data_IF_214313915553
#
_entry.id   IF_214313915553
#
_cell.length_a   1.000
_cell.length_b   1.000
_cell.length_c   1.000
_cell.angle_alpha   90.00
_cell.angle_beta   90.00
_cell.angle_gamma   90.00
#
_symmetry.space_group_name_H-M   'P 1'
#
loop_
_entity.id
_entity.type
_entity.pdbx_description
1 polymer ?
#
# COMPACT_ATOMS: atom_id res chain seq x y z
N UNK A 1 4.69 -36.28 19.20
CA UNK A 1 4.78 -34.38 19.20
C UNK A 1 3.75 -33.73 18.35
N UNK A 2 3.35 -32.94 19.15
CA UNK A 2 2.28 -31.78 18.94
C UNK A 2 2.99 -31.43 18.10
N UNK A 3 1.68 -31.26 16.81
CA UNK A 3 1.99 -30.25 15.58
C UNK A 3 1.44 -28.87 16.05
N UNK A 4 2.29 -28.04 16.37
CA UNK A 4 1.85 -26.40 16.35
C UNK A 4 1.07 -26.02 14.98
N UNK A 5 0.33 -25.81 15.02
CA UNK A 5 -0.70 -25.63 13.91
C UNK A 5 -0.23 -23.95 14.45
N UNK A 6 0.17 -23.54 12.51
CA UNK A 6 1.30 -22.54 12.40
C UNK A 6 0.05 -21.51 12.48
N UNK A 7 -1.45 -21.53 12.14
CA UNK A 7 -2.72 -20.77 12.33
C UNK A 7 -3.21 -20.06 13.68
N UNK A 8 -2.61 -20.31 14.41
CA UNK A 8 -2.37 -20.18 16.00
C UNK A 8 -2.08 -18.82 16.36
N UNK A 9 -1.06 -18.49 15.39
CA UNK A 9 0.05 -17.00 15.61
C UNK A 9 -0.98 -16.15 14.88
N UNK A 10 -1.19 -15.67 16.96
CA UNK A 10 -1.55 -13.99 17.06
C UNK A 10 -1.33 -12.97 16.30
N UNK A 11 -0.19 -13.12 15.16
CA UNK A 11 0.63 -11.86 15.06
C UNK A 11 0.97 -12.54 13.83
N UNK A 12 1.50 -11.65 12.54
CA UNK A 12 1.54 -12.20 11.66
C UNK A 12 3.70 -12.17 11.67
N UNK A 13 4.31 -12.89 10.97
CA UNK A 13 6.04 -13.00 11.19
C UNK A 13 6.35 -11.57 10.73
N UNK A 14 7.31 -10.99 11.41
CA UNK A 14 8.47 -9.69 11.16
C UNK A 14 8.08 -9.39 9.51
N UNK A 15 9.00 -10.99 9.11
CA UNK A 15 9.38 -10.47 7.62
C UNK A 15 7.80 -10.01 6.89
N UNK A 16 6.68 -10.94 7.22
CA UNK A 16 5.30 -10.79 6.70
C UNK A 16 4.89 -8.94 6.61
N UNK A 17 5.43 -8.72 7.97
CA UNK A 17 4.97 -7.30 8.06
C UNK A 17 5.97 -6.22 7.22
N UNK A 18 7.16 -6.17 7.11
CA UNK A 18 8.05 -6.07 6.53
C UNK A 18 7.53 -6.14 4.89
N UNK A 19 7.42 -7.22 4.15
CA UNK A 19 6.84 -7.14 3.33
C UNK A 19 5.40 -5.93 2.78
N UNK A 20 4.55 -6.53 3.89
CA UNK A 20 3.12 -5.90 3.66
C UNK A 20 3.60 -4.13 3.65
N UNK A 21 4.73 -3.45 4.54
CA UNK A 21 4.86 -2.24 4.32
C UNK A 21 5.43 -1.83 3.24
N UNK A 22 6.23 -2.37 3.02
CA UNK A 22 6.98 -2.71 1.34
C UNK A 22 6.02 -2.31 0.52
N UNK A 23 5.11 -3.08 0.05
CA UNK A 23 4.20 -2.92 -0.67
C UNK A 23 3.31 -1.84 -0.71
N UNK A 24 2.90 -1.07 0.31
CA UNK A 24 2.34 0.02 0.38
C UNK A 24 3.10 1.04 0.00
N UNK A 25 4.30 1.60 0.93
CA UNK A 25 5.50 2.42 0.79
C UNK A 25 5.38 2.21 -1.26
N UNK A 26 5.76 1.63 -1.98
CA UNK A 26 5.78 1.09 -3.26
C UNK A 26 4.52 1.78 -3.98
N UNK A 27 3.43 1.18 -3.69
CA UNK A 27 2.21 1.77 -4.24
C UNK A 27 2.02 3.63 -4.22
N UNK A 28 2.60 3.78 -2.98
CA UNK A 28 2.23 4.97 -2.62
C UNK A 28 3.31 5.90 -3.42
N UNK A 29 4.15 5.20 -4.03
CA UNK A 29 5.68 5.70 -4.48
C UNK A 29 5.29 6.04 -5.93
N UNK A 30 4.20 5.19 -6.43
CA UNK A 30 4.52 4.59 -7.94
C UNK A 30 5.62 3.61 -8.71
N UNK A 31 5.58 3.11 -7.42
CA UNK A 31 6.42 2.14 -8.25
C UNK A 31 5.88 0.91 -8.68
N UNK A 32 6.43 -0.34 -9.53
CA UNK A 32 6.41 -1.42 -9.75
C UNK A 32 5.38 -2.54 -8.94
N UNK A 33 4.20 -2.82 -9.82
CA UNK A 33 3.07 -3.59 -9.06
C UNK A 33 4.04 -5.37 -8.83
N UNK A 34 3.93 -6.42 -8.14
CA UNK A 34 4.42 -7.51 -7.72
C UNK A 34 3.82 -8.60 -9.16
N UNK A 35 4.28 -9.43 -8.94
CA UNK A 35 3.32 -10.52 -10.71
C UNK A 35 2.31 -10.45 -10.49
N UNK A 36 1.00 -10.57 -11.42
CA UNK A 36 -0.46 -11.04 -11.38
C UNK A 36 -0.25 -12.17 -10.21
N UNK A 37 -1.55 -11.96 -9.39
CA UNK A 37 -1.58 -13.08 -8.75
C UNK A 37 -1.16 -12.96 -7.18
N UNK A 38 -0.20 -12.22 -7.18
CA UNK A 38 0.84 -12.37 -5.86
C UNK A 38 -0.04 -11.24 -4.62
N UNK A 39 -0.25 -12.00 -3.54
CA UNK A 39 -1.25 -11.38 -2.20
C UNK A 39 -0.73 -10.23 -1.71
N UNK A 40 0.85 -9.49 -1.69
CA UNK A 40 1.13 -8.35 -1.57
C UNK A 40 0.63 -7.23 -3.02
N UNK A 41 -0.12 -7.62 -3.72
CA UNK A 41 -0.57 -6.48 -4.86
C UNK A 41 -1.78 -6.04 -4.25
N UNK A 42 -2.79 -6.54 -3.24
CA UNK A 42 -3.55 -6.04 -2.42
C UNK A 42 -3.30 -4.75 -1.64
N UNK A 43 -2.26 -4.98 -0.90
CA UNK A 43 -1.57 -3.83 -0.11
C UNK A 43 -1.21 -3.01 -1.03
N UNK A 44 -0.36 -3.19 -2.30
CA UNK A 44 0.60 -2.40 -2.98
C UNK A 44 -0.96 -1.27 -3.48
N UNK A 45 -2.03 -1.72 -3.49
CA UNK A 45 -3.01 -0.95 -4.66
C UNK A 45 -3.60 -0.09 -3.33
N UNK A 46 -3.50 -0.55 -1.79
CA UNK A 46 -3.85 0.54 -0.82
C UNK A 46 -2.66 1.60 -1.13
N UNK A 47 -1.74 1.64 -1.05
CA UNK A 47 -0.91 3.02 -1.26
C UNK A 47 -0.47 3.44 -2.48
N UNK A 48 -1.06 2.90 -3.46
CA UNK A 48 -1.45 3.46 -4.64
C UNK A 48 -2.61 4.72 -4.46
N UNK A 49 -3.88 4.03 -3.90
CA UNK A 49 -4.66 4.97 -3.86
C UNK A 49 -4.80 5.84 -2.98
N UNK A 50 -3.77 6.01 -2.22
CA UNK A 50 -3.36 7.34 -1.02
C UNK A 50 -2.59 8.58 -1.98
N UNK A 51 -1.74 7.77 -2.60
CA UNK A 51 -1.21 8.80 -3.91
C UNK A 51 -2.14 9.43 -4.25
N UNK A 52 -3.35 8.85 -5.22
CA UNK A 52 -4.08 9.49 -5.93
C UNK A 52 -4.86 10.34 -4.67
N UNK A 53 -4.78 10.10 -3.93
CA UNK A 53 -6.20 10.42 -2.82
C UNK A 53 -5.30 11.86 -2.55
N UNK A 54 -3.61 11.73 -2.39
CA UNK A 54 -3.48 13.48 -2.07
C UNK A 54 -3.08 14.36 -3.28
N UNK A 55 -2.91 13.85 -4.55
CA UNK A 55 -2.96 14.36 -6.00
C UNK A 55 -4.19 14.99 -5.94
N UNK A 56 -5.41 14.48 -5.96
CA UNK A 56 -6.65 15.01 -5.77
C UNK A 56 -6.58 16.13 -4.58
N UNK A 57 -6.02 16.58 -3.52
CA UNK A 57 -5.90 17.26 -2.70
C UNK A 57 -5.20 18.45 -2.96
N UNK A 58 -4.48 18.23 -3.20
CA UNK A 58 -3.09 18.61 -4.25
C UNK A 58 -4.02 19.50 -5.26
N UNK A 59 -4.64 19.17 -6.18
CA UNK A 59 -5.07 19.73 -7.39
C UNK A 59 -6.19 21.03 -6.74
N UNK A 60 -7.42 20.35 -5.77
CA UNK A 60 -7.87 21.15 -5.15
C UNK A 60 -7.64 23.14 -4.43
N UNK A 61 -6.80 22.73 -4.17
CA UNK A 61 -5.66 23.94 -3.57
C UNK A 61 -5.15 24.93 -4.67
N UNK A 62 -5.19 24.82 -5.50
CA UNK A 62 -4.35 25.53 -6.67
C UNK A 62 -5.54 26.60 -7.00
N UNK A 63 -5.40 27.89 -6.64
CA UNK A 63 -6.26 28.86 -6.63
C UNK A 63 -6.41 28.94 -8.11
N UNK A 64 -7.18 28.84 -8.80
CA UNK A 64 -7.47 29.33 -10.07
C UNK A 64 -7.65 31.31 -9.98
N UNK A 65 -6.51 31.73 -10.50
CA UNK A 65 -6.10 32.69 -10.58
C UNK A 65 -7.15 33.51 -11.77
N UNK A 66 -8.14 34.42 -10.99
CA UNK A 66 -8.79 34.42 -11.86
C UNK A 66 -8.19 35.74 -12.46
N UNK A 67 -7.92 36.24 -13.91
CA UNK A 67 -7.27 37.12 -14.28
C UNK A 67 -8.65 37.69 -14.61
N UNK A 68 -8.56 39.13 -14.39
CA UNK A 68 -9.60 40.34 -15.04
C UNK A 68 -8.41 41.43 -14.62
#
# INVERSE_FOLDING_TARGET
MPQYNDNDREYPEPETVLAIRGAITTGQLGGPMGPPGHWLNEFWQIGAALRDHAEILQASRTPRARKS
#
